data_IF_261791478073
#
_entry.id   IF_261791478073
#
_cell.length_a   1.000
_cell.length_b   1.000
_cell.length_c   1.000
_cell.angle_alpha   90.00
_cell.angle_beta   90.00
_cell.angle_gamma   90.00
#
_symmetry.space_group_name_H-M   'P 1'
#
loop_
_entity.id
_entity.type
_entity.pdbx_description
1 polymer ?
#
# COMPACT_ATOMS: atom_id res chain seq x y z
N UNK A 1 14.17 2.58 -7.87
CA UNK A 1 13.95 3.93 -8.06
C UNK A 1 12.49 4.26 -8.65
N UNK A 2 11.68 5.00 -7.56
CA UNK A 2 10.11 5.04 -8.01
C UNK A 2 10.19 6.67 -8.56
N UNK A 3 10.72 6.91 -9.65
CA UNK A 3 10.57 8.40 -10.00
C UNK A 3 8.91 8.68 -10.52
N UNK A 4 8.38 9.83 -9.39
CA UNK A 4 7.05 10.44 -9.87
C UNK A 4 7.60 12.10 -10.22
N UNK A 5 6.87 12.18 -11.05
CA UNK A 5 7.09 13.64 -11.99
C UNK A 5 6.29 14.42 -11.14
N UNK A 6 6.34 15.53 -10.19
CA UNK A 6 5.47 16.34 -10.07
C UNK A 6 6.23 17.52 -9.05
N UNK A 7 6.05 18.39 -8.85
CA UNK A 7 6.51 19.32 -8.02
C UNK A 7 6.06 19.48 -6.38
N UNK A 8 6.54 18.14 -6.03
CA UNK A 8 6.43 17.45 -4.68
C UNK A 8 7.62 16.88 -3.85
N UNK A 9 7.37 16.99 -2.58
CA UNK A 9 8.81 16.18 -1.96
C UNK A 9 8.05 14.40 -1.65
N UNK A 10 9.27 14.20 -2.44
CA UNK A 10 8.95 12.39 -2.14
C UNK A 10 9.88 11.50 -1.03
N UNK A 11 9.56 10.74 -0.71
CA UNK A 11 10.15 9.78 -0.10
C UNK A 11 10.82 8.62 -0.55
N UNK A 12 12.36 8.86 -0.40
CA UNK A 12 12.96 7.92 -1.49
C UNK A 12 13.19 6.43 0.04
N UNK A 13 12.77 5.33 -0.70
CA UNK A 13 13.34 3.99 0.09
C UNK A 13 15.08 3.63 -0.44
N UNK A 14 16.14 3.91 0.55
CA UNK A 14 17.20 3.54 0.52
C UNK A 14 17.19 1.67 0.68
N UNK A 15 17.74 1.75 0.16
CA UNK A 15 17.61 -0.27 0.42
C UNK A 15 19.44 0.12 1.32
N UNK A 16 19.53 0.25 2.12
CA UNK A 16 20.89 0.18 3.02
C UNK A 16 20.77 0.48 4.49
N UNK A 17 20.67 -0.69 4.57
CA UNK A 17 21.48 -1.04 6.44
C UNK A 17 20.96 -0.09 7.85
N UNK A 18 20.07 0.94 7.70
CA UNK A 18 19.68 1.53 8.57
C UNK A 18 18.11 1.76 8.05
N UNK A 19 17.06 0.82 8.30
CA UNK A 19 15.61 0.51 8.20
C UNK A 19 14.90 1.46 9.12
N UNK A 20 15.37 2.28 9.64
CA UNK A 20 14.57 2.59 11.28
C UNK A 20 14.36 4.08 10.95
N UNK A 21 14.98 4.50 9.91
CA UNK A 21 14.77 6.66 9.67
C UNK A 21 14.42 6.66 8.48
N UNK A 22 13.15 7.04 7.84
CA UNK A 22 12.81 7.87 6.71
C UNK A 22 12.73 9.36 6.63
N UNK A 23 13.73 9.33 5.45
CA UNK A 23 14.29 10.81 5.29
C UNK A 23 13.23 11.38 4.12
N UNK A 24 12.79 12.66 4.08
CA UNK A 24 12.24 13.13 3.10
C UNK A 24 13.29 14.11 2.43
N UNK A 25 13.25 13.88 1.26
CA UNK A 25 14.36 14.69 0.15
C UNK A 25 13.36 15.61 -0.86
N UNK A 26 14.52 16.71 -0.75
CA UNK A 26 14.02 17.69 -1.89
C UNK A 26 14.61 17.52 -3.34
N UNK A 27 13.78 17.28 -3.92
CA UNK A 27 14.35 16.69 -5.62
C UNK A 27 14.89 17.90 -6.18
N UNK A 28 14.87 18.68 -6.44
CA UNK A 28 15.33 20.15 -6.56
C UNK A 28 16.85 20.26 -6.05
N UNK A 29 16.92 20.27 -5.03
CA UNK A 29 17.99 20.26 -4.23
C UNK A 29 19.03 19.10 -4.09
N UNK A 30 18.56 18.25 -4.61
CA UNK A 30 18.75 17.01 -3.59
C UNK A 30 19.38 16.79 -2.54
N UNK A 31 18.95 17.28 -1.73
CA UNK A 31 19.20 17.35 0.04
C UNK A 31 18.25 16.54 0.43
N UNK A 32 18.63 16.68 1.55
CA UNK A 32 17.53 15.50 2.73
C UNK A 32 16.94 16.92 3.56
N UNK A 33 15.57 17.14 3.86
CA UNK A 33 14.73 17.95 4.16
C UNK A 33 14.69 17.81 5.57
N UNK A 34 14.21 16.71 5.63
CA UNK A 34 13.83 15.88 6.72
C UNK A 34 14.31 14.65 7.30
N UNK A 35 14.34 14.26 8.45
CA UNK A 35 14.39 12.57 8.87
C UNK A 35 13.38 12.20 9.83
N UNK A 36 12.42 11.50 9.82
CA UNK A 36 11.17 11.20 10.68
C UNK A 36 11.71 9.85 11.53
N UNK A 37 11.84 9.62 12.63
CA UNK A 37 12.94 8.80 13.32
C UNK A 37 11.79 8.66 13.97
N UNK A 38 11.33 7.46 14.77
CA UNK A 38 10.53 6.96 16.23
C UNK A 38 10.35 5.36 15.53
N UNK A 39 9.97 4.95 14.58
CA UNK A 39 9.65 3.58 14.84
C UNK A 39 11.17 2.76 15.44
N UNK A 40 11.12 1.82 16.17
CA UNK A 40 11.82 0.85 16.50
C UNK A 40 12.42 -0.19 15.73
N UNK A 41 11.53 -0.68 14.59
CA UNK A 41 12.53 -1.29 14.18
C UNK A 41 11.74 -1.31 12.14
N UNK A 42 12.47 -1.63 11.37
CA UNK A 42 12.13 -1.56 9.95
C UNK A 42 10.91 -1.16 9.19
N UNK A 43 10.68 -0.55 8.65
CA UNK A 43 9.67 0.59 8.07
C UNK A 43 10.07 0.11 6.45
N UNK A 44 8.51 -0.19 5.70
CA UNK A 44 8.85 -1.13 4.87
C UNK A 44 7.46 -0.67 3.66
N UNK A 45 7.06 0.53 4.17
CA UNK A 45 6.01 1.43 3.67
C UNK A 45 6.16 3.07 3.94
N UNK A 46 6.62 3.64 3.26
CA UNK A 46 6.36 5.56 3.15
C UNK A 46 5.17 5.52 1.99
N UNK A 47 4.30 6.37 2.45
CA UNK A 47 3.08 6.94 1.69
C UNK A 47 2.98 8.63 1.80
N UNK A 48 3.16 9.45 1.15
CA UNK A 48 2.12 10.62 0.74
C UNK A 48 0.94 10.44 1.24
N UNK A 49 0.39 11.38 1.84
CA UNK A 49 -1.58 11.79 1.53
C UNK A 49 -1.64 12.10 0.36
N UNK A 50 -2.43 11.78 -0.64
CA UNK A 50 -3.03 12.79 -1.69
C UNK A 50 -3.98 13.78 -1.52
N UNK A 51 -4.09 13.89 -0.49
CA UNK A 51 -4.86 15.08 -0.24
C UNK A 51 -4.45 15.75 1.05
N UNK A 52 -3.45 15.48 1.25
CA UNK A 52 -2.55 16.68 2.54
C UNK A 52 -1.07 16.38 2.14
N UNK A 53 -0.51 16.74 1.10
CA UNK A 53 0.92 16.46 0.53
C UNK A 53 2.21 16.76 1.72
N UNK A 54 1.77 17.72 2.81
CA UNK A 54 2.47 17.70 3.87
C UNK A 54 2.61 16.50 5.19
N UNK A 55 1.87 15.54 4.58
CA UNK A 55 1.32 14.16 5.17
C UNK A 55 1.73 13.21 4.81
N UNK A 56 2.74 12.02 5.65
CA UNK A 56 3.47 10.81 5.37
C UNK A 56 3.29 9.56 6.20
N UNK A 57 2.64 8.94 5.99
CA UNK A 57 1.81 7.26 6.55
C UNK A 57 3.26 6.75 6.61
N UNK A 58 3.81 6.18 7.46
CA UNK A 58 4.49 5.09 7.43
C UNK A 58 4.57 3.61 8.11
N UNK A 59 4.54 2.16 7.91
CA UNK A 59 4.36 1.13 8.44
C UNK A 59 5.48 0.86 8.74
N UNK A 60 5.17 -0.21 9.95
CA UNK A 60 6.58 -0.87 10.45
C UNK A 60 6.80 -2.18 10.79
N UNK A 61 7.44 -2.53 11.25
CA UNK A 61 7.83 -3.79 11.41
C UNK A 61 7.49 -3.97 13.05
N UNK A 62 7.62 -2.72 13.93
CA UNK A 62 7.41 -2.30 15.09
C UNK A 62 5.92 -2.49 15.48
N UNK A 63 5.05 -3.16 14.56
CA UNK A 63 3.56 -3.23 14.68
C UNK A 63 2.60 -1.91 14.66
N UNK A 64 3.35 -1.07 14.54
CA UNK A 64 3.12 0.26 14.16
C UNK A 64 2.82 1.07 13.31
N UNK A 65 1.95 1.90 12.89
CA UNK A 65 1.54 2.97 11.69
C UNK A 65 1.13 4.05 12.69
N UNK A 66 2.03 5.09 11.52
CA UNK A 66 2.39 6.62 11.76
C UNK A 66 2.34 7.29 10.93
N UNK A 67 1.53 8.55 11.43
CA UNK A 67 0.93 9.84 10.43
C UNK A 67 2.05 10.33 10.65
N UNK A 68 2.59 11.01 9.88
CA UNK A 68 2.97 12.36 10.54
C UNK A 68 3.44 13.65 9.66
N UNK A 69 3.65 14.64 10.29
CA UNK A 69 3.64 16.27 9.63
C UNK A 69 5.14 16.18 9.09
N UNK A 70 5.27 16.51 7.91
CA UNK A 70 6.31 16.88 8.00
C UNK A 70 6.96 18.31 8.08
N UNK A 71 6.41 19.03 8.01
CA UNK A 71 6.81 20.63 8.58
C UNK A 71 7.26 20.50 10.27
N UNK A 72 6.54 19.99 10.40
CA UNK A 72 6.79 20.02 12.07
C UNK A 72 8.07 18.66 12.83
N UNK A 73 7.83 17.72 11.74
CA UNK A 73 8.38 16.43 12.17
C UNK A 73 7.90 15.93 13.27
N UNK A 74 6.62 15.80 13.69
CA UNK A 74 6.40 15.46 14.39
C UNK A 74 5.14 13.95 14.19
N UNK A 75 4.97 13.20 14.78
CA UNK A 75 3.84 12.12 14.83
C UNK A 75 2.65 12.87 15.21
N UNK A 76 1.88 12.86 13.95
CA UNK A 76 0.45 13.07 13.95
C UNK A 76 -0.34 12.38 15.42
N UNK A 77 -0.44 10.94 14.68
CA UNK A 77 -1.11 9.80 15.30
C UNK A 77 -0.12 8.50 14.96
N UNK A 78 -0.15 7.80 16.00
CA UNK A 78 0.38 6.28 15.95
C UNK A 78 -0.83 5.13 16.65
N UNK A 79 -0.90 4.78 15.51
CA UNK A 79 -1.86 3.32 16.03
C UNK A 79 -1.11 1.87 15.76
N UNK A 80 -1.48 1.63 16.90
CA UNK A 80 -0.84 -0.04 17.48
C UNK A 80 -1.67 -1.17 17.49
N UNK A 81 -2.91 -1.09 16.55
CA UNK A 81 -3.96 -1.86 16.89
C UNK A 81 -3.11 -3.60 16.42
N UNK A 82 -2.53 -3.40 15.33
CA UNK A 82 -1.73 -4.78 14.43
C UNK A 82 -0.79 -5.32 15.78
N UNK A 83 -1.11 -6.72 15.43
CA UNK A 83 -0.57 -7.65 16.15
C UNK A 83 0.84 -7.96 15.47
N UNK A 84 1.58 -8.04 14.40
CA UNK A 84 2.42 -8.23 13.64
C UNK A 84 2.56 -7.64 12.53
N UNK A 85 3.70 -7.33 11.91
CA UNK A 85 4.50 -6.73 11.11
C UNK A 85 3.42 -5.73 9.82
N UNK A 86 3.61 -4.07 9.83
CA UNK A 86 2.60 -3.87 9.16
C UNK A 86 3.24 -3.35 7.66
N UNK A 87 2.95 -4.51 6.51
CA UNK A 87 3.80 -4.30 5.31
C UNK A 87 3.03 -3.49 4.59
N UNK A 88 1.98 -3.31 4.86
CA UNK A 88 1.37 -1.97 3.52
C UNK A 88 0.42 -1.32 4.38
N UNK A 89 0.32 -0.17 4.19
CA UNK A 89 -0.79 1.52 4.15
C UNK A 89 -1.29 1.96 3.09
N UNK A 90 -2.21 2.56 3.27
CA UNK A 90 -2.54 3.77 2.45
C UNK A 90 -3.26 4.59 2.80
N UNK A 91 -3.57 5.95 2.58
CA UNK A 91 -4.22 6.99 3.62
C UNK A 91 -5.30 6.95 1.86
N UNK A 92 -6.66 7.25 2.54
CA UNK A 92 -7.83 7.29 1.30
C UNK A 92 -7.55 8.49 0.26
N UNK A 93 -7.45 8.60 -0.72
CA UNK A 93 -8.01 9.41 -1.54
C UNK A 93 -9.25 10.50 -1.58
N UNK A 94 -10.28 9.98 -0.68
CA UNK A 94 -11.55 10.26 -0.90
C UNK A 94 -12.07 11.12 0.45
N UNK A 95 -11.32 10.73 1.59
CA UNK A 95 -11.30 11.03 3.08
C UNK A 95 -10.16 11.04 3.48
N UNK A 96 -9.26 12.27 3.82
CA UNK A 96 -7.81 11.79 4.30
C UNK A 96 -8.09 12.03 5.41
N UNK A 97 -9.38 11.54 6.52
CA UNK A 97 -9.40 10.97 7.73
C UNK A 97 -8.88 9.36 7.92
N UNK A 98 -9.12 8.75 6.75
CA UNK A 98 -9.11 7.63 6.35
C UNK A 98 -8.02 6.69 6.52
N UNK A 99 -7.40 5.61 6.83
CA UNK A 99 -6.12 5.26 6.70
C UNK A 99 -6.46 3.62 6.42
N UNK A 100 -6.07 2.67 5.82
CA UNK A 100 -5.65 1.44 5.33
C UNK A 100 -5.21 1.11 5.44
N UNK A 101 -4.60 -0.07 6.34
CA UNK A 101 -3.44 -0.90 6.64
C UNK A 101 -3.52 -2.55 6.29
N UNK A 102 -2.43 -3.21 6.19
CA UNK A 102 -2.43 -4.34 6.13
C UNK A 102 -1.06 -5.17 6.71
N UNK A 103 -1.24 -6.33 7.28
CA UNK A 103 -0.53 -6.67 8.46
C UNK A 103 -0.44 -8.12 8.22
N UNK A 104 0.82 -9.21 8.95
CA UNK A 104 0.93 -10.24 9.12
C UNK A 104 0.30 -10.87 9.58
N UNK A 105 -0.15 -10.21 10.62
CA UNK A 105 -1.69 -10.95 11.92
C UNK A 105 -2.90 -11.30 10.64
N UNK A 106 -2.60 -11.04 9.61
CA UNK A 106 -3.65 -11.56 8.15
C UNK A 106 -4.98 -10.64 8.41
N UNK A 107 -4.86 -9.59 9.00
CA UNK A 107 -5.92 -8.65 9.07
C UNK A 107 -5.74 -7.62 8.23
N UNK A 108 -6.32 -6.76 7.95
CA UNK A 108 -6.69 -5.25 7.44
C UNK A 108 -7.35 -4.83 7.96
N UNK A 109 -7.18 -3.56 8.30
CA UNK A 109 -7.72 -2.62 8.96
C UNK A 109 -7.70 -0.67 8.35
N UNK A 110 -9.11 -0.26 8.91
CA UNK A 110 -9.13 1.14 8.49
C UNK A 110 -9.30 1.31 9.83
N UNK A 111 -8.72 2.97 9.82
CA UNK A 111 -8.28 3.51 10.89
C UNK A 111 -8.57 4.79 10.74
N UNK A 112 -9.82 5.96 11.57
CA UNK A 112 -10.07 7.15 11.78
C UNK A 112 -8.76 7.86 12.30
N UNK A 113 -8.09 9.08 11.36
CA UNK A 113 -7.15 10.03 12.91
C UNK A 113 -7.62 10.27 13.47
N UNK A 114 -8.88 11.02 13.29
CA UNK A 114 -9.48 12.08 14.06
C UNK A 114 -9.94 11.11 15.39
N UNK A 115 -10.39 9.61 15.37
CA UNK A 115 -10.74 9.15 16.56
C UNK A 115 -9.32 8.65 16.96
N UNK A 116 -8.40 8.64 16.48
CA UNK A 116 -7.58 7.99 16.68
C UNK A 116 -7.24 6.08 16.52
N UNK A 117 -8.78 5.76 16.48
CA UNK A 117 -9.14 4.30 16.31
C UNK A 117 -8.81 3.62 15.63
N UNK A 118 -9.07 2.03 15.67
CA UNK A 118 -9.26 1.32 14.58
C UNK A 118 -10.61 1.16 14.27
N UNK A 119 -11.14 1.93 13.40
CA UNK A 119 -12.98 1.79 13.10
C UNK A 119 -12.93 0.48 12.34
N UNK A 120 -12.61 -0.09 11.83
CA UNK A 120 -13.11 -1.55 11.32
C UNK A 120 -11.83 -2.81 10.78
N UNK A 121 -11.88 -3.95 11.22
CA UNK A 121 -10.92 -5.22 10.91
C UNK A 121 -11.46 -5.90 10.17
N UNK A 122 -11.16 -6.37 9.12
CA UNK A 122 -11.60 -6.76 8.15
C UNK A 122 -10.34 -8.13 7.47
N UNK A 123 -10.92 -9.38 7.62
CA UNK A 123 -9.86 -10.67 7.71
C UNK A 123 -9.91 -11.83 9.14
N UNK A 124 -9.26 -12.75 9.19
CA UNK A 124 -9.57 -13.31 10.23
C UNK A 124 -8.52 -13.41 11.39
N UNK A 125 -8.68 -12.89 12.03
CA UNK A 125 -7.47 -12.53 13.14
C UNK A 125 -6.71 -13.71 14.04
N UNK A 126 -7.51 -15.42 13.57
CA UNK A 126 -6.98 -16.77 14.24
C UNK A 126 -5.38 -16.87 13.66
N UNK A 127 -4.86 -16.55 14.99
CA UNK A 127 -3.12 -16.96 14.62
C UNK A 127 -2.71 -18.06 14.06
N UNK A 128 -3.38 -19.02 14.13
CA UNK A 128 -3.36 -20.66 13.25
C UNK A 128 -3.36 -20.57 12.12
N UNK A 129 -3.97 -19.82 11.12
CA UNK A 129 -3.96 -19.91 9.79
C UNK A 129 -4.47 -18.73 8.95
N UNK A 130 -3.86 -17.59 9.35
CA UNK A 130 -3.65 -16.37 8.91
C UNK A 130 -2.51 -16.35 7.86
N UNK A 131 -2.99 -16.24 7.05
CA UNK A 131 -1.71 -15.47 5.39
C UNK A 131 -1.53 -13.82 5.59
N UNK A 132 -0.40 -13.86 5.79
CA UNK A 132 0.27 -12.46 5.79
C UNK A 132 -0.18 -11.55 4.66
N UNK A 133 -0.79 -10.46 4.75
CA UNK A 133 -1.36 -9.55 3.91
C UNK A 133 0.01 -8.63 3.29
N UNK A 134 -0.01 -8.88 2.01
CA UNK A 134 1.65 -8.27 1.40
C UNK A 134 1.15 -7.02 0.61
N UNK A 135 -0.43 -6.67 0.85
CA UNK A 135 -0.64 -5.02 -0.16
C UNK A 135 -2.24 -5.00 -0.06
N UNK A 136 -2.00 -3.94 0.73
CA UNK A 136 -3.14 -3.25 0.33
C UNK A 136 -3.77 -2.33 -0.57
N UNK A 137 -4.94 -1.96 -1.48
CA UNK A 137 -5.41 -0.79 -1.92
C UNK A 137 -6.93 -0.40 -1.57
N UNK A 138 -7.02 1.08 -1.78
CA UNK A 138 -8.59 1.51 -1.23
C UNK A 138 -8.87 2.17 -2.87
N UNK A 139 -10.13 1.62 -3.61
CA UNK A 139 -10.78 2.62 -4.15
C UNK A 139 -10.98 4.00 -3.96
N UNK A 140 -10.67 4.81 -5.08
CA UNK A 140 -10.70 5.96 -5.05
C UNK A 140 -12.53 6.88 -4.33
N UNK A 141 -13.22 5.78 -4.68
CA UNK A 141 -14.61 6.11 -3.64
C UNK A 141 -14.21 6.10 -2.66
N UNK A 142 -13.63 5.39 -1.97
CA UNK A 142 -13.73 4.84 -0.81
C UNK A 142 -14.56 3.74 -0.03
N UNK A 143 -15.40 3.26 -1.12
CA UNK A 143 -16.52 2.26 -0.71
C UNK A 143 -16.18 1.40 -0.36
N UNK A 144 -14.71 0.95 -1.19
CA UNK A 144 -14.31 -0.08 -1.17
C UNK A 144 -12.91 -0.58 -1.33
N UNK A 145 -12.29 -2.04 -0.85
CA UNK A 145 -10.64 -1.73 -0.27
C UNK A 145 -9.99 -3.39 -1.23
N UNK A 146 -9.49 -3.45 -1.86
CA UNK A 146 -8.66 -5.02 -2.04
C UNK A 146 -7.46 -5.39 -1.25
N UNK A 147 -7.46 -6.51 -1.00
CA UNK A 147 -5.97 -6.83 -0.46
C UNK A 147 -5.00 -8.21 -0.93
N UNK A 148 -3.94 -8.31 -1.20
CA UNK A 148 -3.65 -9.63 -1.35
C UNK A 148 -3.04 -10.13 -0.42
N UNK A 149 -3.33 -11.37 0.18
CA UNK A 149 -2.82 -12.55 1.34
C UNK A 149 -2.22 -13.66 0.17
N UNK A 150 -1.33 -14.01 0.07
CA UNK A 150 -0.36 -14.98 -0.40
C UNK A 150 -0.87 -14.90 -1.92
N UNK A 151 -1.56 -16.01 -2.53
CA UNK A 151 -1.94 -16.12 -4.38
C UNK A 151 -3.46 -15.59 -4.10
N UNK A 152 -3.84 -14.93 -3.06
CA UNK A 152 -5.43 -14.76 -3.04
C UNK A 152 -5.54 -13.36 -3.13
N UNK A 153 -6.24 -12.31 -3.77
CA UNK A 153 -6.65 -11.25 -3.83
C UNK A 153 -8.28 -11.04 -3.39
N UNK A 154 -8.54 -10.64 -2.39
CA UNK A 154 -9.58 -10.42 -1.66
C UNK A 154 -10.24 -8.93 -1.75
N UNK A 155 -11.26 -8.84 -2.61
CA UNK A 155 -12.09 -7.36 -2.26
C UNK A 155 -13.12 -7.31 -1.06
N UNK A 156 -12.88 -6.24 -0.56
CA UNK A 156 -13.72 -5.88 0.78
C UNK A 156 -14.61 -4.32 0.43
N UNK A 157 -16.15 -4.86 1.17
CA UNK A 157 -16.92 -3.63 1.31
C UNK A 157 -16.59 -2.58 2.84
N UNK A 158 -16.55 -2.17 1.91
CA UNK A 158 -16.33 -0.81 3.42
C UNK A 158 -17.63 -0.11 4.04
N UNK A 159 -18.26 0.10 2.86
CA UNK A 159 -19.48 0.39 3.81
C UNK A 159 -20.86 -0.53 4.35
N UNK A 160 -20.37 -1.99 3.80
CA UNK A 160 -21.05 -2.99 4.48
C UNK A 160 -20.50 -3.64 5.49
N UNK A 161 -19.47 -2.81 6.37
CA UNK A 161 -18.68 -3.12 7.75
C UNK A 161 -17.82 -3.90 7.43
N UNK A 162 -16.70 -3.83 5.88
CA UNK A 162 -15.77 -4.98 6.13
C UNK A 162 -16.08 -6.25 5.73
N UNK A 163 -17.47 -6.11 4.92
CA UNK A 163 -17.73 -7.42 4.80
C UNK A 163 -16.76 -8.16 3.18
N UNK A 164 -16.70 -9.27 3.12
CA UNK A 164 -15.62 -10.22 1.80
C UNK A 164 -16.74 -10.13 0.78
N UNK A 165 -16.34 -8.74 -0.06
CA UNK A 165 -17.06 -9.19 -1.73
C UNK A 165 -16.81 -10.47 -2.17
N UNK A 166 -15.79 -10.70 -2.62
CA UNK A 166 -15.03 -11.46 -3.53
C UNK A 166 -13.91 -11.87 -3.18
N UNK A 167 -13.05 -13.22 -3.02
CA UNK A 167 -11.81 -13.90 -2.84
C UNK A 167 -11.63 -14.36 -4.23
N UNK A 168 -10.14 -14.04 -5.21
CA UNK A 168 -10.02 -14.62 -6.24
C UNK A 168 -8.67 -15.18 -6.43
N UNK A 169 -8.70 -16.13 -6.71
CA UNK A 169 -7.19 -17.35 -6.49
C UNK A 169 -6.81 -17.15 -8.30
N UNK A 170 -6.50 -16.14 -8.83
CA UNK A 170 -6.24 -16.33 -10.22
C UNK A 170 -4.91 -17.03 -10.10
N UNK A 171 -3.51 -15.98 -9.44
CA UNK A 171 -2.08 -16.15 -8.86
C UNK A 171 -1.93 -17.65 -8.69
N UNK A 172 -1.13 -18.17 -8.78
CA UNK A 172 -0.36 -19.42 -8.36
C UNK A 172 0.69 -19.27 -7.39
N UNK A 173 1.26 -17.66 -7.09
CA UNK A 173 2.20 -17.73 -5.95
C UNK A 173 1.89 -16.56 -5.58
N UNK A 174 2.43 -15.43 -4.37
CA UNK A 174 2.21 -14.54 -3.63
C UNK A 174 2.23 -13.54 -4.57
N UNK A 175 1.37 -12.58 -4.18
CA UNK A 175 0.45 -11.20 -4.91
C UNK A 175 1.57 -10.11 -4.50
N UNK A 176 2.39 -9.44 -5.10
CA UNK A 176 3.76 -8.67 -4.39
C UNK A 176 2.70 -7.41 -4.38
N UNK A 177 2.23 -6.52 -5.47
CA UNK A 177 1.57 -5.54 -6.10
C UNK A 177 0.63 -5.97 -6.69
N UNK A 178 -0.23 -4.50 -6.42
CA UNK A 178 -1.23 -3.87 -6.48
C UNK A 178 -1.40 -2.17 -6.62
N UNK A 179 -2.17 -2.06 -8.35
CA UNK A 179 -2.37 -0.80 -8.57
C UNK A 179 -3.52 -0.89 -9.35
N UNK A 180 -4.27 0.52 -9.57
CA UNK A 180 -5.26 1.23 -10.24
C UNK A 180 -4.56 1.95 -11.06
N UNK A 181 -5.47 1.75 -12.78
CA UNK A 181 -5.28 2.95 -13.81
C UNK A 181 -6.05 4.08 -13.23
N UNK A 182 -5.45 5.22 -14.08
CA UNK A 182 -5.85 6.81 -13.30
C UNK A 182 -7.50 6.48 -13.18
N UNK A 183 -7.94 6.00 -14.33
CA UNK A 183 -9.47 5.72 -14.00
C UNK A 183 -10.31 5.24 -12.88
N UNK A 184 -9.41 4.31 -12.36
CA UNK A 184 -9.86 2.84 -11.72
C UNK A 184 -10.74 1.88 -12.22
N UNK A 185 -11.05 1.87 -13.18
CA UNK A 185 -11.84 1.05 -14.20
C UNK A 185 -10.90 -0.19 -14.36
N UNK A 186 -9.66 -0.34 -14.38
CA UNK A 186 -8.80 -1.88 -14.57
C UNK A 186 -8.08 -1.92 -13.18
N UNK A 187 -7.80 -2.82 -12.50
CA UNK A 187 -7.04 -3.43 -11.63
C UNK A 187 -5.51 -4.03 -12.12
N UNK A 188 -4.67 -3.83 -11.98
CA UNK A 188 -3.10 -4.56 -12.23
C UNK A 188 -2.70 -5.36 -10.49
N UNK A 189 -2.37 -6.37 -10.78
CA UNK A 189 -1.70 -7.47 -9.97
C UNK A 189 -0.25 -8.08 -10.47
N UNK A 190 0.68 -7.64 -9.48
CA UNK A 190 1.97 -8.47 -9.93
C UNK A 190 2.03 -9.49 -8.62
N UNK A 191 2.65 -10.97 -8.95
CA UNK A 191 3.03 -12.12 -8.67
C UNK A 191 4.59 -12.16 -8.68
N UNK A 192 4.87 -13.47 -7.75
CA UNK A 192 5.74 -13.91 -8.15
C UNK A 192 5.69 -15.13 -8.91
N UNK A 193 4.58 -15.47 -9.43
CA UNK A 193 4.36 -16.59 -10.86
C UNK A 193 4.59 -15.84 -11.87
N UNK A 194 5.33 -14.76 -12.08
CA UNK A 194 6.18 -14.18 -13.29
C UNK A 194 4.62 -13.46 -14.12
N UNK A 195 3.87 -13.47 -13.53
CA UNK A 195 2.54 -13.13 -14.47
C UNK A 195 2.08 -11.75 -13.90
N UNK A 196 1.26 -10.06 -14.65
CA UNK A 196 0.71 -9.70 -14.70
C UNK A 196 -0.46 -9.92 -14.65
N UNK A 197 -1.60 -9.65 -14.19
CA UNK A 197 -3.15 -9.88 -14.69
C UNK A 197 -3.59 -8.41 -14.79
N UNK A 198 -4.69 -7.68 -15.62
CA UNK A 198 -5.20 -6.86 -15.30
C UNK A 198 -6.83 -7.20 -15.40
N UNK A 199 -7.18 -6.69 -14.51
CA UNK A 199 -8.89 -7.52 -14.03
C UNK A 199 -9.80 -5.82 -14.26
N UNK A 200 -10.75 -6.23 -14.82
CA UNK A 200 -12.25 -5.07 -15.04
C UNK A 200 -12.39 -4.65 -13.11
N UNK A 201 -12.18 -3.53 -12.82
CA UNK A 201 -12.32 -3.00 -11.62
C UNK A 201 -14.07 -3.57 -10.81
N UNK A 202 -14.76 -3.48 -11.80
CA UNK A 202 -16.25 -3.45 -11.73
C UNK A 202 -16.35 -4.91 -11.77
N UNK A 203 -16.20 -6.12 -12.35
CA UNK A 203 -16.37 -7.58 -12.49
C UNK A 203 -15.45 -8.05 -11.68
N UNK A 204 -14.26 -7.75 -11.46
CA UNK A 204 -13.21 -8.88 -11.39
C UNK A 204 -12.88 -9.71 -12.21
N UNK A 205 -13.10 -9.62 -13.10
CA UNK A 205 -12.60 -11.11 -14.49
C UNK A 205 -11.66 -10.12 -14.92
N UNK A 206 -11.04 -11.25 -15.19
CA UNK A 206 -9.47 -11.35 -15.69
C UNK A 206 -9.16 -10.73 -17.00
N UNK A 207 -8.83 -9.73 -17.44
CA UNK A 207 -9.30 -9.13 -18.50
C UNK A 207 -7.53 -9.78 -19.77
N UNK A 208 -7.02 -9.24 -18.90
CA UNK A 208 -5.37 -9.50 -19.49
C UNK A 208 -4.43 -10.39 -18.65
N UNK A 209 -3.59 -10.70 -18.88
CA UNK A 209 -2.62 -11.60 -18.14
C UNK A 209 -1.13 -11.31 -18.91
N UNK A 210 -0.12 -10.85 -18.85
CA UNK A 210 1.31 -10.82 -19.51
C UNK A 210 1.94 -11.37 -18.74
N UNK A 211 2.85 -12.24 -19.27
CA UNK A 211 3.82 -13.15 -18.82
C UNK A 211 5.46 -12.29 -18.91
N UNK A 212 5.87 -12.60 -17.65
CA UNK A 212 7.71 -11.93 -17.95
C UNK A 212 8.87 -13.00 -17.33
N UNK A 213 9.88 -12.76 -18.07
CA UNK A 213 10.64 -13.84 -17.59
C UNK A 213 10.94 -13.89 -15.95
N UNK A 214 11.05 -13.20 -15.28
CA UNK A 214 11.35 -13.48 -13.94
C UNK A 214 10.17 -12.49 -13.16
N UNK A 215 9.68 -13.24 -11.62
CA UNK A 215 9.34 -12.52 -10.25
C UNK A 215 8.73 -11.38 -10.58
N UNK A 216 7.65 -10.73 -10.44
CA UNK A 216 7.27 -9.38 -10.18
C UNK A 216 7.46 -8.85 -9.00
N UNK A 217 7.79 -7.95 -8.89
CA UNK A 217 8.42 -7.68 -7.19
C UNK A 217 7.74 -6.07 -6.80
N UNK A 218 7.23 -5.10 -7.78
CA UNK A 218 6.68 -3.79 -7.93
C UNK A 218 6.12 -3.82 -9.07
N UNK A 219 4.79 -2.75 -9.20
CA UNK A 219 3.96 -2.77 -10.16
C UNK A 219 4.07 -0.66 -10.11
N UNK A 220 4.10 -0.24 -10.64
CA UNK A 220 3.81 1.28 -11.11
C UNK A 220 3.35 1.77 -12.31
N UNK A 221 2.14 2.45 -12.04
CA UNK A 221 1.48 2.67 -13.46
C UNK A 221 1.70 4.00 -13.51
N UNK A 222 2.12 4.58 -15.20
CA UNK A 222 2.43 5.72 -15.56
C UNK A 222 1.20 6.53 -15.64
N UNK A 223 1.21 7.82 -15.68
CA UNK A 223 -0.07 8.63 -15.57
C UNK A 223 -0.02 9.48 -17.39
N UNK A 224 0.98 8.72 -18.08
CA UNK A 224 1.17 9.44 -19.23
C UNK A 224 -0.19 8.72 -20.25
N UNK A 225 -0.54 9.75 -20.99
CA UNK A 225 -1.88 9.53 -21.92
C UNK A 225 -2.05 8.34 -22.89
N UNK A 226 -0.78 7.51 -23.02
CA UNK A 226 -0.60 6.59 -23.85
C UNK A 226 -0.26 5.24 -23.13
N UNK A 227 -0.99 4.20 -23.46
CA UNK A 227 -1.03 2.51 -23.57
C UNK A 227 -0.21 2.03 -22.45
N UNK A 228 1.39 2.25 -21.85
CA UNK A 228 2.07 1.53 -21.27
C UNK A 228 2.04 1.79 -19.63
N UNK A 229 1.94 0.24 -19.78
CA UNK A 229 2.21 -0.24 -18.14
C UNK A 229 3.83 -0.41 -17.83
N UNK A 230 4.37 0.44 -17.20
CA UNK A 230 5.63 -0.09 -16.66
C UNK A 230 5.20 -1.16 -15.63
N UNK A 231 5.99 -2.19 -15.79
CA UNK A 231 6.60 -3.35 -14.99
C UNK A 231 7.79 -2.89 -14.90
N UNK A 232 8.33 -2.86 -13.44
CA UNK A 232 9.31 -2.63 -13.00
C UNK A 232 10.11 -3.81 -11.97
N UNK A 233 10.52 -4.92 -13.00
CA UNK A 233 12.05 -5.77 -12.42
C UNK A 233 12.86 -5.12 -11.67
N UNK A 234 12.67 -4.87 -10.14
CA UNK A 234 14.06 -4.71 -9.86
C UNK A 234 14.74 -6.62 -9.68
N UNK A 235 15.49 -6.63 -10.94
CA UNK A 235 16.88 -7.91 -10.53
C UNK A 235 18.00 -7.70 -9.77
N UNK A 236 18.15 -7.71 -8.56
CA UNK A 236 19.38 -7.97 -8.12
C UNK A 236 20.60 -8.89 -8.85
#
# INVERSE_FOLDING_TARGET
>A
MIVVWSRYIYCYRWYILNLLCKKVFDMNSRTILRALDSHKQPVHVTKFSSLTPTQVLSCSDDTTVQLWDVPSQSSIVTFTSHMDYVRTGQVSTSNPSLILTGSYDGTVRLHDMRSGNCEMVMGESAPSSSVPVEQVLMFPSGTAALSSAGSILKAWDIVAGGRCIRALSNHQKTITSLAFNTDASRLLTGSLDNMVKVYDASTYKVVHTMRYPAPILSLAISVCRMHSCFVHNMIH
#
